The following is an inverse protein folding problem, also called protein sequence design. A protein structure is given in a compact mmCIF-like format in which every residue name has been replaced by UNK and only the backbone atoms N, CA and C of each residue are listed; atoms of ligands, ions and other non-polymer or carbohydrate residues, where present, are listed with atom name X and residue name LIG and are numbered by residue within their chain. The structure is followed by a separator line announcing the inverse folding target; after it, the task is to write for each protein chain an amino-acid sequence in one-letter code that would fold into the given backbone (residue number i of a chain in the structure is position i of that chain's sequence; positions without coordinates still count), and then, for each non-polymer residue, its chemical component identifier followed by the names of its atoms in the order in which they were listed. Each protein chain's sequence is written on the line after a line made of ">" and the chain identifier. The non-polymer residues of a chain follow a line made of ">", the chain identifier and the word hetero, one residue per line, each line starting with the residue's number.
data_IF_391017387428
#
_entry.id   IF_391017387428
#
_cell.length_a   1.000
_cell.length_b   1.000
_cell.length_c   1.000
_cell.angle_alpha   90.00
_cell.angle_beta   90.00
_cell.angle_gamma   90.00
#
_symmetry.space_group_name_H-M   'P 1'
#
loop_
_entity.id
_entity.type
_entity.pdbx_description
1 polymer ?
#
# COMPACT_ATOMS: atom_id res chain seq x y z
N UNK A 1 -15.10 6.53 -1.49
CA UNK A 1 -13.69 6.85 -1.10
C UNK A 1 -13.31 8.28 -0.65
N UNK A 2 -13.56 9.25 -0.63
CA UNK A 2 -13.24 10.18 0.21
C UNK A 2 -13.50 10.37 1.44
N UNK A 3 -14.44 9.94 2.00
CA UNK A 3 -15.01 10.43 2.91
C UNK A 3 -13.81 9.37 3.93
N UNK A 4 -13.79 7.90 3.31
CA UNK A 4 -12.60 6.99 3.99
C UNK A 4 -11.41 7.41 4.08
N UNK A 5 -11.03 7.96 3.24
CA UNK A 5 -9.26 8.54 2.93
C UNK A 5 -9.13 9.65 3.67
N UNK A 6 -10.46 10.47 3.80
CA UNK A 6 -10.36 11.81 4.97
C UNK A 6 -10.17 11.22 6.34
N UNK A 7 -11.27 10.45 6.23
CA UNK A 7 -11.33 9.52 8.12
C UNK A 7 -10.11 8.87 8.28
N UNK A 8 -9.21 7.99 7.63
CA UNK A 8 -7.97 7.33 7.80
C UNK A 8 -6.82 8.67 7.91
N UNK A 9 -6.75 9.29 7.25
CA UNK A 9 -5.44 10.26 7.68
C UNK A 9 -6.20 11.32 8.80
N UNK A 10 -7.43 11.29 9.22
CA UNK A 10 -7.75 12.36 10.08
C UNK A 10 -7.65 11.60 11.45
N UNK A 11 -7.65 10.03 11.51
CA UNK A 11 -7.42 9.67 12.74
C UNK A 11 -6.23 9.35 12.55
N UNK A 12 -5.18 9.05 11.50
CA UNK A 12 -3.55 8.86 11.76
C UNK A 12 -2.86 10.57 12.49
N UNK A 13 -3.98 11.52 12.27
CA UNK A 13 -3.38 13.26 12.74
C UNK A 13 -3.86 12.75 14.27
N UNK A 14 -5.14 12.38 14.62
CA UNK A 14 -5.00 12.25 15.97
C UNK A 14 -4.61 11.14 17.13
N UNK A 15 -3.75 10.24 16.63
CA UNK A 15 -3.31 9.62 16.69
C UNK A 15 -1.45 9.65 16.73
N UNK A 16 -1.41 11.03 16.29
CA UNK A 16 0.17 11.46 15.91
C UNK A 16 0.45 9.92 14.79
N UNK A 17 -0.23 9.35 14.47
CA UNK A 17 0.40 8.17 13.75
C UNK A 17 1.17 8.20 11.95
N UNK A 18 0.66 9.80 11.87
CA UNK A 18 1.09 10.08 10.21
C UNK A 18 2.04 9.25 9.43
N UNK A 19 1.92 8.70 8.49
CA UNK A 19 2.89 8.13 7.68
C UNK A 19 2.25 8.60 6.30
N UNK A 20 3.03 10.00 5.51
CA UNK A 20 3.21 10.46 4.73
C UNK A 20 2.34 9.52 3.33
N UNK A 21 3.34 8.32 3.05
CA UNK A 21 2.72 7.68 2.25
C UNK A 21 1.49 6.67 1.93
N UNK A 22 0.87 6.45 3.17
CA UNK A 22 -0.08 5.68 3.39
C UNK A 22 -1.69 7.15 3.15
N UNK A 23 -1.04 8.09 3.09
CA UNK A 23 -1.84 9.28 2.65
C UNK A 23 -1.97 9.81 1.53
N UNK A 24 -1.11 10.18 1.13
CA UNK A 24 -0.72 10.57 -0.38
C UNK A 24 -1.54 9.28 -1.69
N UNK A 25 -0.83 8.35 -1.38
CA UNK A 25 -1.57 6.98 -2.24
C UNK A 25 -3.44 7.00 -2.87
N UNK A 26 -3.72 6.37 -1.59
CA UNK A 26 -5.08 7.05 -1.95
C UNK A 26 -5.54 8.40 -2.48
N UNK A 27 -4.70 9.36 -1.74
CA UNK A 27 -5.33 10.27 -2.61
C UNK A 27 -5.13 10.32 -3.55
N UNK A 28 -3.99 10.34 -4.43
CA UNK A 28 -3.83 10.24 -5.16
C UNK A 28 -4.86 9.17 -6.61
N UNK A 29 -5.00 8.03 -5.96
CA UNK A 29 -5.82 7.40 -6.81
C UNK A 29 -7.23 8.18 -6.92
N UNK A 30 -7.90 8.42 -5.91
CA UNK A 30 -9.38 9.17 -6.30
C UNK A 30 -8.42 10.34 -6.91
N UNK A 31 -8.02 11.36 -6.95
CA UNK A 31 -7.74 12.74 -8.03
C UNK A 31 -7.69 12.05 -9.08
N UNK A 32 -7.34 10.30 -9.72
CA UNK A 32 -6.85 10.34 -10.82
C UNK A 32 -8.11 9.48 -11.49
N UNK A 33 -9.01 9.10 -10.60
CA UNK A 33 -10.63 8.59 -10.85
C UNK A 33 -10.55 7.02 -11.21
N UNK A 34 -9.37 6.67 -10.54
CA UNK A 34 -9.18 5.12 -10.70
C UNK A 34 -10.45 4.33 -10.22
N UNK A 35 -10.71 3.01 -10.89
CA UNK A 35 -11.73 1.84 -10.45
C UNK A 35 -11.67 1.16 -9.77
N UNK A 36 -12.13 0.25 -9.08
CA UNK A 36 -12.36 -0.67 -7.98
C UNK A 36 -10.91 -1.34 -7.98
N UNK A 37 -10.77 -2.05 -9.88
CA UNK A 37 -10.21 -2.89 -10.56
C UNK A 37 -8.53 -2.50 -9.95
N UNK A 38 -7.96 -1.38 -9.98
CA UNK A 38 -6.83 -0.68 -9.55
C UNK A 38 -5.95 -1.18 -8.00
N UNK A 39 -7.45 -1.98 -7.00
CA UNK A 39 -6.98 -2.22 -6.16
C UNK A 39 -6.70 -3.74 -6.69
N UNK A 40 -7.00 -4.72 -7.18
CA UNK A 40 -6.47 -6.05 -7.83
C UNK A 40 -5.24 -5.73 -8.67
N UNK A 41 -5.79 -4.96 -10.12
CA UNK A 41 -4.60 -4.67 -10.48
C UNK A 41 -3.67 -3.30 -10.77
N UNK A 42 -3.14 -2.51 -10.54
CA UNK A 42 -1.82 -3.23 -9.75
C UNK A 42 -1.31 -3.56 -8.21
N UNK A 43 -2.21 -2.98 -7.10
CA UNK A 43 -1.94 -3.00 -6.14
C UNK A 43 -2.14 -4.16 -5.73
N UNK A 44 -2.45 -5.25 -5.53
CA UNK A 44 -2.40 -6.93 -5.00
C UNK A 44 -1.47 -7.66 -5.46
N UNK A 45 -1.32 -7.09 -6.58
CA UNK A 45 -0.75 -8.04 -7.94
C UNK A 45 0.83 -7.48 -7.54
N UNK A 46 1.19 -6.61 -7.31
CA UNK A 46 2.47 -5.96 -6.86
C UNK A 46 2.86 -6.08 -5.35
N UNK A 47 2.16 -6.29 -4.71
CA UNK A 47 2.64 -6.70 -2.91
C UNK A 47 2.71 -7.73 -3.45
N UNK A 48 1.70 -8.95 -3.69
CA UNK A 48 1.99 -10.54 -3.59
C UNK A 48 3.57 -10.65 -4.52
N UNK A 49 3.90 -9.60 -5.55
CA UNK A 49 4.93 -9.96 -6.42
C UNK A 49 6.32 -9.96 -5.19
N UNK A 50 6.30 -8.40 -4.85
CA UNK A 50 7.27 -8.06 -3.74
C UNK A 50 7.53 -8.75 -2.70
N UNK A 51 6.34 -9.74 -1.74
CA UNK A 51 6.69 -10.43 -1.14
C UNK A 51 7.16 -12.02 -1.30
N UNK A 52 6.45 -12.28 -2.81
CA UNK A 52 7.17 -13.83 -3.23
C UNK A 52 8.82 -13.55 -3.42
N UNK A 53 8.95 -12.27 -4.11
CA UNK A 53 10.32 -11.93 -4.32
C UNK A 53 11.51 -12.46 -3.09
N UNK A 54 10.85 -11.36 -2.48
CA UNK A 54 11.46 -10.72 -0.87
C UNK A 54 12.15 -12.54 0.05
N UNK A 55 10.73 -13.17 0.64
CA UNK A 55 10.97 -14.37 0.81
C UNK A 55 11.62 -15.33 0.01
N UNK A 56 11.57 -15.54 -1.38
CA UNK A 56 12.80 -16.01 -2.40
C UNK A 56 14.25 -16.18 -1.60
N UNK A 57 14.65 -14.59 -1.62
CA UNK A 57 15.89 -14.27 -1.76
C UNK A 57 15.82 -14.55 -0.18
N UNK A 58 15.22 -13.98 0.98
CA UNK A 58 15.37 -14.69 1.88
C UNK A 58 15.58 -16.12 2.20
N UNK A 59 14.78 -17.20 1.29
CA UNK A 59 15.70 -18.89 1.51
C UNK A 59 16.62 -18.44 0.53
N UNK A 60 17.24 -17.93 -0.08
CA UNK A 60 18.55 -18.25 -1.05
C UNK A 60 19.59 -17.56 -0.28
N UNK A 61 19.17 -16.77 0.75
CA UNK A 61 20.62 -15.87 1.58
C UNK A 61 20.72 -17.22 2.64
N UNK A 62 20.02 -17.77 3.67
CA UNK A 62 19.89 -18.75 4.07
C UNK A 62 20.19 -20.18 3.49
N UNK A 63 20.30 -20.32 2.64
CA UNK A 63 20.71 -21.48 1.97
C UNK A 63 22.89 -21.38 1.49
N UNK A 64 23.22 -19.79 1.58
CA UNK A 64 24.32 -19.65 1.56
C UNK A 64 25.42 -19.50 2.46
N UNK A 65 24.48 -19.46 3.81
CA UNK A 65 24.74 -19.37 5.28
C UNK A 65 25.06 -20.41 5.79
#
# INVERSE_FOLDING_TARGET
>A
MALASGLAVSAMLLTKTTHPPAGANPLLIMMTGQNWYFLLTPVLLGAVIIVVIGKGMQKSLKTYA
#
